data_IF_719004765559
#
_entry.id   IF_719004765559
#
_cell.length_a   1.000
_cell.length_b   1.000
_cell.length_c   1.000
_cell.angle_alpha   90.00
_cell.angle_beta   90.00
_cell.angle_gamma   90.00
#
_symmetry.space_group_name_H-M   'P 1'
#
loop_
_entity.id
_entity.type
_entity.pdbx_description
1 polymer ?
#
# COMPACT_ATOMS: atom_id res chain seq x y z
N UNK A 1 35.52 -16.69 24.83
CA UNK A 1 34.21 -15.90 25.31
C UNK A 1 34.30 -14.69 23.94
N UNK A 2 33.01 -14.74 23.57
CA UNK A 2 32.75 -13.47 21.88
C UNK A 2 33.12 -14.15 20.74
N UNK A 3 32.29 -14.84 20.37
CA UNK A 3 31.77 -15.06 18.80
C UNK A 3 30.50 -15.25 18.67
N UNK A 4 29.50 -14.16 19.47
CA UNK A 4 27.44 -14.10 18.95
C UNK A 4 27.04 -13.17 18.31
N UNK A 5 28.52 -11.79 17.55
CA UNK A 5 27.70 -10.50 17.35
C UNK A 5 27.58 -10.08 15.90
N UNK A 6 27.43 -11.48 15.30
CA UNK A 6 27.68 -10.82 13.74
C UNK A 6 26.26 -11.49 12.89
N UNK A 7 25.55 -12.28 13.86
CA UNK A 7 24.53 -13.34 12.73
C UNK A 7 23.06 -12.49 13.17
N UNK A 8 22.93 -11.94 14.16
CA UNK A 8 21.34 -10.75 14.42
C UNK A 8 21.42 -9.45 13.65
N UNK A 9 22.57 -8.76 13.07
CA UNK A 9 22.50 -7.57 12.49
C UNK A 9 22.26 -8.01 10.77
N UNK A 10 22.51 -9.10 10.42
CA UNK A 10 22.25 -9.25 8.48
C UNK A 10 21.01 -9.56 8.31
N UNK A 11 20.23 -9.76 9.66
CA UNK A 11 18.70 -10.08 9.17
C UNK A 11 17.54 -8.34 9.46
N UNK A 12 18.15 -7.59 9.61
CA UNK A 12 18.04 -5.88 9.73
C UNK A 12 18.33 -5.25 8.35
N UNK A 13 18.91 -5.64 7.81
CA UNK A 13 19.03 -5.25 6.29
C UNK A 13 18.52 -5.83 5.05
N UNK A 14 17.27 -6.86 4.99
CA UNK A 14 16.38 -6.96 4.33
C UNK A 14 15.23 -5.81 4.40
N UNK A 15 15.45 -4.62 4.50
CA UNK A 15 14.80 -4.06 4.15
C UNK A 15 14.28 -3.66 2.61
N UNK A 16 12.80 -4.36 2.34
CA UNK A 16 12.92 -5.00 1.01
C UNK A 16 13.14 -3.76 0.19
N UNK A 17 13.56 -4.82 -0.99
CA UNK A 17 13.61 -3.90 -1.95
C UNK A 17 12.43 -3.32 -2.65
N UNK A 18 12.50 -2.20 -3.12
CA UNK A 18 11.65 -1.14 -3.75
C UNK A 18 10.59 -2.44 -4.94
N UNK A 19 11.62 -3.01 -5.76
CA UNK A 19 10.68 -4.29 -6.89
C UNK A 19 10.19 -5.33 -6.03
N UNK A 20 10.38 -5.81 -4.64
CA UNK A 20 9.97 -6.97 -4.22
C UNK A 20 8.42 -6.28 -3.53
N UNK A 21 8.53 -5.11 -2.94
CA UNK A 21 7.14 -4.57 -2.52
C UNK A 21 6.54 -4.44 -3.50
N UNK A 22 6.72 -3.71 -4.69
CA UNK A 22 5.71 -3.68 -5.76
C UNK A 22 5.42 -4.65 -6.59
N UNK A 23 5.83 -6.33 -6.05
CA UNK A 23 5.29 -6.92 -6.84
C UNK A 23 4.15 -7.69 -5.94
N UNK A 24 4.53 -7.86 -4.22
CA UNK A 24 3.63 -7.87 -3.19
C UNK A 24 2.41 -7.31 -4.01
N UNK A 25 2.87 -6.04 -3.66
CA UNK A 25 1.41 -5.19 -3.89
C UNK A 25 0.02 -5.38 -5.16
N UNK A 26 0.95 -6.08 -5.97
CA UNK A 26 0.76 -6.48 -7.46
C UNK A 26 -0.26 -7.88 -6.98
N UNK A 27 0.34 -8.83 -6.48
CA UNK A 27 -0.54 -9.76 -5.72
C UNK A 27 -1.12 -10.01 -5.34
N UNK A 28 -1.40 -8.74 -4.30
CA UNK A 28 -2.36 -8.82 -3.21
C UNK A 28 -3.69 -8.16 -4.31
N UNK A 29 -3.37 -6.95 -4.81
CA UNK A 29 -4.01 -6.51 -5.77
C UNK A 29 -4.78 -7.77 -6.72
N UNK A 30 -3.92 -8.68 -7.48
CA UNK A 30 -4.69 -9.64 -8.30
C UNK A 30 -5.68 -10.27 -7.61
N UNK A 31 -5.13 -11.03 -6.29
CA UNK A 31 -5.84 -11.82 -5.29
C UNK A 31 -7.46 -11.02 -4.98
N UNK A 32 -7.31 -9.95 -4.95
CA UNK A 32 -8.49 -9.18 -4.57
C UNK A 32 -9.69 -8.78 -5.72
N UNK A 33 -9.23 -9.00 -6.84
CA UNK A 33 -9.56 -8.91 -8.22
C UNK A 33 -10.12 -10.34 -8.69
N UNK A 34 -9.47 -11.34 -8.16
CA UNK A 34 -10.20 -12.48 -8.15
C UNK A 34 -11.16 -13.12 -7.61
N UNK A 35 -11.03 -12.72 -5.82
CA UNK A 35 -12.22 -12.64 -5.20
C UNK A 35 -13.18 -11.98 -5.62
N UNK A 36 -12.94 -11.06 -6.18
CA UNK A 36 -14.42 -9.81 -6.43
C UNK A 36 -15.08 -10.74 -7.71
N UNK A 37 -14.26 -11.31 -8.27
CA UNK A 37 -14.60 -11.65 -9.57
C UNK A 37 -15.27 -13.11 -9.49
N UNK A 38 -14.71 -13.58 -8.66
CA UNK A 38 -15.84 -15.07 -7.62
C UNK A 38 -17.06 -15.09 -6.90
N UNK A 39 -16.93 -13.72 -6.56
CA UNK A 39 -18.08 -13.08 -5.76
C UNK A 39 -19.36 -12.64 -6.66
N UNK A 40 -18.79 -12.23 -8.20
CA UNK A 40 -20.31 -11.77 -8.81
C UNK A 40 -19.86 -12.73 -9.89
N UNK A 41 -19.13 -13.90 -9.64
CA UNK A 41 -19.97 -14.79 -10.79
C UNK A 41 -21.01 -15.81 -10.35
N UNK A 42 -21.55 -15.72 -9.32
CA UNK A 42 -22.97 -16.26 -8.65
C UNK A 42 -22.36 -17.56 -8.22
N UNK A 43 -21.21 -17.97 -7.34
CA UNK A 43 -20.86 -19.20 -6.89
C UNK A 43 -21.83 -19.47 -5.89
N UNK A 44 -22.66 -20.42 -5.90
CA UNK A 44 -23.11 -20.92 -5.38
C UNK A 44 -23.02 -21.40 -3.90
N UNK A 45 -24.01 -21.28 -2.55
CA UNK A 45 -24.15 -21.68 -1.72
C UNK A 45 -22.95 -21.72 -0.76
N UNK A 46 -21.94 -20.60 -0.15
CA UNK A 46 -21.02 -20.39 0.00
C UNK A 46 -21.90 -20.45 1.48
N UNK A 47 -21.08 -20.44 2.88
CA UNK A 47 -21.63 -21.04 4.03
C UNK A 47 -21.78 -19.02 4.62
N UNK A 48 -22.87 -19.12 5.42
CA UNK A 48 -22.84 -17.42 5.24
C UNK A 48 -21.79 -16.81 6.26
N UNK A 49 -21.15 -17.76 7.14
CA UNK A 49 -20.63 -17.83 8.04
C UNK A 49 -18.77 -17.58 7.69
N UNK A 50 -18.69 -18.28 6.36
CA UNK A 50 -17.18 -18.27 5.56
C UNK A 50 -17.21 -17.32 4.76
N UNK A 51 -18.63 -16.50 4.36
CA UNK A 51 -18.53 -15.43 3.76
C UNK A 51 -18.00 -14.00 4.38
N UNK A 52 -18.55 -13.99 5.22
CA UNK A 52 -18.52 -12.50 6.35
C UNK A 52 -17.43 -12.62 6.96
N UNK A 53 -16.42 -13.99 7.41
CA UNK A 53 -15.26 -14.01 7.48
C UNK A 53 -14.18 -13.80 6.90
N UNK A 54 -14.30 -14.38 5.28
CA UNK A 54 -13.63 -13.78 3.83
C UNK A 54 -14.16 -12.14 3.82
N UNK A 55 -15.13 -11.54 4.36
CA UNK A 55 -15.38 -10.01 3.70
C UNK A 55 -14.46 -9.04 5.28
N UNK A 56 -14.44 -10.04 6.31
CA UNK A 56 -13.45 -9.22 7.40
C UNK A 56 -11.99 -9.14 6.94
N UNK A 57 -11.61 -10.30 6.41
CA UNK A 57 -10.20 -10.36 6.29
C UNK A 57 -10.10 -9.12 5.20
N UNK A 58 -10.50 -9.45 4.12
CA UNK A 58 -10.66 -8.62 2.57
C UNK A 58 -10.43 -7.03 3.13
N UNK A 59 -11.56 -6.98 4.18
CA UNK A 59 -11.62 -5.30 4.11
C UNK A 59 -10.79 -5.06 5.48
N UNK A 60 -9.99 -5.51 6.15
CA UNK A 60 -8.84 -5.37 6.65
C UNK A 60 -7.36 -5.69 6.04
N UNK A 61 -7.19 -6.39 5.32
CA UNK A 61 -5.99 -6.42 4.36
C UNK A 61 -5.98 -4.76 3.63
N UNK A 62 -7.28 -4.98 3.01
CA UNK A 62 -7.56 -3.29 2.33
C UNK A 62 -6.87 -2.47 3.13
N UNK A 63 -7.60 -2.11 4.37
CA UNK A 63 -7.21 -1.05 5.55
C UNK A 63 -5.69 -1.03 5.56
N UNK A 64 -4.66 -1.81 6.11
CA UNK A 64 -3.38 -2.18 6.61
C UNK A 64 -3.03 -1.36 4.75
N UNK A 65 -3.33 -2.11 3.75
CA UNK A 65 -3.09 -1.79 2.57
C UNK A 65 -2.59 -0.19 2.25
N UNK A 66 -4.10 0.36 2.40
CA UNK A 66 -4.26 1.89 2.50
C UNK A 66 -3.35 2.70 3.83
N UNK A 67 -3.38 1.89 5.29
CA UNK A 67 -2.27 2.64 5.80
C UNK A 67 -0.86 2.77 5.72
N UNK A 68 -0.48 1.80 4.85
CA UNK A 68 0.87 1.55 4.69
C UNK A 68 1.09 2.46 3.38
N UNK A 69 0.10 2.63 2.25
CA UNK A 69 0.23 3.35 1.27
C UNK A 69 0.67 5.15 2.07
N UNK A 70 -0.56 5.13 2.75
CA UNK A 70 -0.07 6.53 3.49
C UNK A 70 0.85 7.08 3.94
N UNK A 71 1.58 5.87 4.86
CA UNK A 71 2.87 6.40 5.52
C UNK A 71 4.10 6.43 4.51
N UNK A 72 4.12 5.80 3.28
CA UNK A 72 5.09 5.50 2.47
C UNK A 72 5.33 6.50 1.27
N UNK A 73 3.97 7.26 1.47
CA UNK A 73 3.68 8.28 0.29
C UNK A 73 4.75 9.53 0.49
N UNK A 74 4.76 9.73 1.51
CA UNK A 74 5.35 11.46 2.42
C UNK A 74 6.56 11.41 2.29
N UNK A 75 7.30 9.85 2.14
CA UNK A 75 8.79 9.98 2.34
C UNK A 75 9.16 9.52 0.83
N UNK A 76 8.78 9.07 -0.24
CA UNK A 76 8.78 9.18 -1.66
C UNK A 76 8.57 10.40 -2.41
N UNK A 77 7.59 11.48 -1.54
CA UNK A 77 7.55 12.28 -2.05
C UNK A 77 8.78 13.78 -1.12
N UNK A 78 8.77 13.45 0.01
CA UNK A 78 9.99 14.35 0.43
C UNK A 78 11.97 13.96 -0.38
N UNK A 79 11.63 12.58 -0.82
CA UNK A 79 12.98 11.94 -1.18
C UNK A 79 12.93 12.96 -2.79
N UNK A 80 12.01 12.46 -3.68
CA UNK A 80 12.09 13.23 -4.95
C UNK A 80 12.24 14.73 -5.10
N UNK A 81 11.31 15.33 -3.97
CA UNK A 81 11.32 16.93 -3.53
C UNK A 81 13.55 17.12 -3.53
N UNK A 82 13.85 16.20 -2.09
CA UNK A 82 15.23 16.50 -2.18
C UNK A 82 16.20 16.25 -3.44
N UNK A 83 15.78 15.31 -4.36
CA UNK A 83 16.72 15.02 -5.54
C UNK A 83 16.40 16.04 -6.13
N UNK A 84 15.78 16.69 -6.13
CA UNK A 84 15.42 18.06 -7.47
C UNK A 84 16.24 19.49 -6.72
N UNK A 85 16.19 19.16 -5.53
CA UNK A 85 17.02 20.27 -4.11
C UNK A 85 18.43 20.31 -4.63
N UNK A 86 18.78 19.03 -4.55
CA UNK A 86 20.20 18.67 -4.82
C UNK A 86 20.74 18.85 -5.92
N UNK A 87 19.52 18.90 -7.70
CA UNK A 87 20.41 19.17 -8.34
C UNK A 87 20.60 17.66 -8.89
N UNK A 88 20.10 16.36 -8.30
CA UNK A 88 20.78 15.18 -8.88
C UNK A 88 19.87 14.36 -9.99
N UNK A 89 18.67 15.55 -10.55
CA UNK A 89 17.78 14.87 -11.24
C UNK A 89 18.65 14.29 -12.92
N UNK A 90 19.61 14.81 -13.31
CA UNK A 90 19.76 15.13 -14.58
C UNK A 90 20.78 16.76 -14.94
N UNK A 91 21.20 16.27 -15.87
CA UNK A 91 21.92 17.02 -16.99
C UNK A 91 21.31 18.42 -17.81
N UNK A 92 21.91 19.29 -17.97
CA UNK A 92 21.18 20.71 -17.87
C UNK A 92 20.38 20.26 -19.61
N UNK A 93 20.16 20.04 -20.37
CA UNK A 93 19.43 19.63 -21.71
C UNK A 93 17.64 19.80 -20.99
N UNK A 94 17.70 18.55 -20.24
CA UNK A 94 16.06 18.29 -20.08
C UNK A 94 15.92 18.30 -18.99
N UNK A 95 16.56 19.60 -18.11
CA UNK A 95 15.82 20.05 -16.48
C UNK A 95 15.11 20.58 -16.17
N UNK A 96 14.34 21.10 -17.30
CA UNK A 96 13.17 21.80 -17.16
C UNK A 96 11.86 20.51 -17.24
N UNK A 97 12.08 19.71 -18.42
CA UNK A 97 11.24 18.59 -18.46
C UNK A 97 10.82 17.65 -17.44
N UNK A 98 12.40 17.45 -16.51
CA UNK A 98 12.54 16.31 -15.41
C UNK A 98 12.21 17.13 -14.34
N UNK A 99 12.54 18.86 -14.13
CA UNK A 99 11.87 19.35 -12.50
C UNK A 99 10.35 19.36 -12.40
N UNK A 100 9.38 19.37 -13.81
CA UNK A 100 8.16 19.60 -14.05
C UNK A 100 7.70 17.91 -13.72
N UNK A 101 8.44 17.18 -14.26
CA UNK A 101 7.61 15.77 -13.42
C UNK A 101 7.84 15.36 -13.01
N UNK A 102 8.84 15.52 -12.15
CA UNK A 102 9.68 15.29 -10.62
C UNK A 102 8.22 16.05 -9.72
N UNK A 103 7.65 17.28 -9.93
CA UNK A 103 6.34 17.83 -9.00
C UNK A 103 5.59 17.25 -9.46
N UNK A 104 5.17 16.96 -10.72
CA UNK A 104 3.68 16.29 -11.03
C UNK A 104 4.07 14.94 -10.34
N UNK A 105 4.76 14.21 -10.14
CA UNK A 105 4.78 12.89 -9.59
C UNK A 105 4.75 13.31 -7.73
N UNK A 106 5.42 14.16 -7.50
CA UNK A 106 5.00 14.40 -5.73
C UNK A 106 3.86 14.86 -5.87
N UNK A 107 2.87 15.92 -6.53
CA UNK A 107 1.94 16.34 -6.53
C UNK A 107 1.03 15.32 -6.32
N UNK A 108 0.37 13.96 -7.58
CA UNK A 108 0.22 12.99 -7.64
C UNK A 108 0.53 11.97 -6.37
N UNK A 109 1.46 11.77 -5.86
CA UNK A 109 1.94 10.86 -4.47
C UNK A 109 0.67 11.68 -2.92
N UNK A 110 0.95 13.16 -3.09
CA UNK A 110 0.05 13.47 -2.17
C UNK A 110 -0.95 13.34 -2.26
N UNK A 111 -1.66 13.57 -3.69
CA UNK A 111 -3.00 13.05 -3.76
C UNK A 111 -3.40 11.78 -3.50
N UNK A 112 -2.52 10.96 -3.69
CA UNK A 112 -2.82 9.51 -3.75
C UNK A 112 -2.79 9.12 -2.22
N UNK A 113 -1.86 10.23 -0.96
CA UNK A 113 -1.71 10.02 0.26
C UNK A 113 -3.26 10.40 1.28
N UNK A 114 -3.93 11.37 0.27
CA UNK A 114 -4.88 11.78 0.91
C UNK A 114 -6.32 11.10 0.89
N UNK A 115 -6.30 10.46 -0.30
CA UNK A 115 -7.15 9.00 -1.22
C UNK A 115 -6.81 7.99 -0.37
N UNK A 116 -5.84 6.93 0.05
CA UNK A 116 -5.41 6.36 0.73
C UNK A 116 -5.77 6.63 2.14
N UNK A 117 -5.53 7.73 2.99
CA UNK A 117 -6.02 7.96 4.43
C UNK A 117 -7.69 8.08 4.54
N UNK A 118 -8.16 8.68 4.10
CA UNK A 118 -9.38 8.62 3.18
C UNK A 118 -10.13 6.77 3.30
N UNK A 119 -9.43 6.35 2.17
CA UNK A 119 -10.24 5.07 2.06
C UNK A 119 -10.04 3.88 3.61
N UNK A 120 -8.79 4.61 4.30
CA UNK A 120 -8.75 3.91 5.59
C UNK A 120 -10.16 3.86 6.49
N UNK A 121 -9.98 5.38 6.67
CA UNK A 121 -11.40 5.62 7.21
C UNK A 121 -12.75 4.74 7.01
N UNK A 122 -13.32 4.59 5.64
CA UNK A 122 -14.06 4.09 5.12
C UNK A 122 -14.59 2.82 5.53
N UNK A 123 -12.90 2.19 4.97
CA UNK A 123 -12.93 0.87 5.23
C UNK A 123 -12.98 0.29 6.66
N UNK A 124 -12.81 1.09 7.95
CA UNK A 124 -12.91 1.31 9.50
C UNK A 124 -14.23 1.29 9.48
N UNK A 125 -15.05 2.07 9.29
CA UNK A 125 -16.39 2.03 9.16
C UNK A 125 -17.21 1.17 8.70
N UNK A 126 -16.91 0.65 7.28
CA UNK A 126 -17.31 -0.77 7.07
C UNK A 126 -17.37 -1.48 7.66
N UNK A 127 -16.06 -1.86 8.15
CA UNK A 127 -15.88 -2.95 9.11
C UNK A 127 -16.65 -3.16 10.29
N UNK A 128 -17.09 -2.06 11.08
CA UNK A 128 -17.78 -1.79 12.23
C UNK A 128 -19.03 -1.78 12.09
N UNK A 129 -19.61 -1.52 10.60
CA UNK A 129 -20.82 -1.79 10.29
C UNK A 129 -21.27 -2.57 10.10
N UNK A 130 -20.61 -3.51 9.52
CA UNK A 130 -20.04 -5.28 9.71
C UNK A 130 -20.44 -5.83 10.89
N UNK A 131 -19.65 -5.46 11.59
CA UNK A 131 -19.66 -6.33 12.99
C UNK A 131 -20.78 -5.93 13.77
N UNK A 132 -21.69 -4.76 13.64
CA UNK A 132 -22.96 -4.62 14.08
C UNK A 132 -24.29 -5.42 13.35
N UNK A 133 -23.64 -5.57 12.27
CA UNK A 133 -24.98 -6.74 11.81
C UNK A 133 -25.13 -8.24 11.96
N UNK A 134 -24.02 -8.24 12.38
CA UNK A 134 -23.44 -9.95 13.15
C UNK A 134 -24.47 -9.97 14.22
N UNK A 135 -24.14 -9.01 15.15
CA UNK A 135 -25.09 -9.29 16.81
C UNK A 135 -26.29 -8.80 16.69
N UNK A 136 -27.34 -8.24 15.61
CA UNK A 136 -28.45 -8.72 15.41
C UNK A 136 -29.00 -10.00 15.28
#
# INVERSE_FOLDING_TARGET
MTASGNAEQSNLSAAADPGVLAARAEDATRALQQWAARRTAGSGAVDRAEQEAELHEVLASLRQLSENLARFLPEAGSWLEQQLWSGNLGDDADYSELTQSTFEAAAALSRAQRMASQLGRELHAAELASRSLIRQ
#
